data_IF_836132507035
#
_entry.id   IF_836132507035
#
_cell.length_a   1.000
_cell.length_b   1.000
_cell.length_c   1.000
_cell.angle_alpha   90.00
_cell.angle_beta   90.00
_cell.angle_gamma   90.00
#
_symmetry.space_group_name_H-M   'P 1'
#
loop_
_entity.id
_entity.type
_entity.pdbx_description
1 polymer ?
#
# COMPACT_ATOMS: atom_id res chain seq x y z
N UNK A 1 19.37 -33.05 -6.17
CA UNK A 1 19.29 -31.48 -5.06
C UNK A 1 17.43 -31.49 -4.82
N UNK A 2 16.82 -31.80 -3.81
CA UNK A 2 15.59 -32.49 -3.24
C UNK A 2 14.73 -30.37 -2.75
N UNK A 3 14.16 -30.16 -4.02
CA UNK A 3 13.30 -28.66 -4.38
C UNK A 3 11.92 -28.51 -3.37
N UNK A 4 11.67 -29.89 -2.84
CA UNK A 4 10.66 -30.12 -2.05
C UNK A 4 10.43 -28.83 -0.99
N UNK A 5 11.70 -28.49 -0.02
CA UNK A 5 11.57 -27.37 1.08
C UNK A 5 11.64 -26.29 -0.04
N UNK A 6 12.11 -26.35 -0.95
CA UNK A 6 11.82 -24.36 -1.60
C UNK A 6 10.37 -24.35 -2.26
N UNK A 7 9.82 -25.55 -2.64
CA UNK A 7 8.46 -25.35 -2.84
C UNK A 7 7.46 -25.15 -2.26
N UNK A 8 7.39 -25.63 -0.60
CA UNK A 8 6.81 -25.10 0.40
C UNK A 8 7.12 -23.46 0.27
N UNK A 9 8.16 -22.66 0.61
CA UNK A 9 8.28 -21.79 0.92
C UNK A 9 7.63 -20.86 -0.34
N UNK A 10 7.79 -21.31 -1.88
CA UNK A 10 7.31 -20.61 -2.84
C UNK A 10 5.55 -20.44 -2.72
N UNK A 11 5.30 -21.50 -2.19
CA UNK A 11 3.41 -21.90 -1.68
C UNK A 11 3.03 -21.03 -0.67
N UNK A 12 3.66 -20.03 0.28
CA UNK A 12 3.14 -19.54 1.61
C UNK A 12 1.96 -18.59 1.21
N UNK A 13 0.99 -19.32 0.93
CA UNK A 13 -0.71 -18.55 1.25
C UNK A 13 -0.86 -17.40 1.70
N UNK A 14 0.15 -17.21 2.52
CA UNK A 14 -0.46 -16.12 3.44
C UNK A 14 1.02 -14.57 2.93
N UNK A 15 1.52 -14.84 2.07
CA UNK A 15 2.71 -13.60 1.31
C UNK A 15 2.13 -13.00 0.32
N UNK A 16 1.48 -11.50 0.61
CA UNK A 16 0.80 -10.83 -0.15
C UNK A 16 2.30 -10.06 -0.98
N UNK A 17 2.19 -10.60 -2.75
CA UNK A 17 3.39 -9.79 -3.12
C UNK A 17 4.17 -7.78 -2.74
N UNK A 18 4.84 -7.74 -2.82
CA UNK A 18 5.06 -6.09 -3.27
C UNK A 18 5.13 -5.57 -4.38
N UNK A 19 4.47 -4.53 -4.63
CA UNK A 19 4.45 -4.23 -6.29
C UNK A 19 5.10 -2.80 -6.08
N UNK A 20 5.88 -2.33 -6.81
CA UNK A 20 6.49 -1.06 -6.96
C UNK A 20 5.16 -0.11 -7.35
N UNK A 21 5.30 0.83 -6.80
CA UNK A 21 4.39 1.88 -7.23
C UNK A 21 3.98 2.74 -8.55
N UNK A 22 5.08 2.99 -9.60
CA UNK A 22 4.92 2.78 -10.97
C UNK A 22 4.84 1.77 -11.70
N UNK A 23 4.14 0.41 -11.33
CA UNK A 23 3.39 -0.48 -11.88
C UNK A 23 2.19 -0.64 -11.90
N UNK A 24 1.75 0.02 -10.84
CA UNK A 24 -0.02 -0.14 -10.29
C UNK A 24 -0.64 0.67 -12.65
N UNK A 25 -1.48 0.14 -12.30
CA UNK A 25 -2.32 0.40 -13.52
C UNK A 25 -3.22 1.84 -13.40
N UNK A 26 -2.61 2.59 -14.89
CA UNK A 26 -3.33 3.56 -14.76
C UNK A 26 -4.72 3.69 -14.72
N UNK A 27 -5.37 5.11 -14.00
CA UNK A 27 -6.80 5.23 -14.00
C UNK A 27 -7.54 4.01 -13.59
N UNK A 28 -6.69 3.34 -12.52
CA UNK A 28 -6.94 2.38 -12.21
C UNK A 28 -7.51 2.50 -10.51
N UNK A 29 -8.99 2.44 -9.69
CA UNK A 29 -9.36 2.07 -8.29
C UNK A 29 -9.07 1.50 -7.56
N UNK A 30 -8.28 1.43 -6.42
CA UNK A 30 -7.93 0.51 -5.49
C UNK A 30 -8.59 0.57 -4.47
N UNK A 31 -9.10 -0.65 -3.38
CA UNK A 31 -9.54 -0.20 -2.67
C UNK A 31 -8.28 -0.50 -1.41
N UNK A 32 -8.57 0.52 -0.48
CA UNK A 32 -7.46 -0.16 0.40
C UNK A 32 -7.79 -0.84 1.46
N UNK A 33 -7.16 -1.82 1.39
CA UNK A 33 -7.64 -2.77 3.21
C UNK A 33 -6.89 -2.64 4.13
N UNK A 34 -5.49 -2.17 4.41
CA UNK A 34 -4.79 -1.92 5.53
C UNK A 34 -3.49 -0.44 5.23
N UNK A 35 -3.59 -0.22 6.37
CA UNK A 35 -2.29 1.01 6.06
C UNK A 35 -1.29 0.97 7.31
N UNK A 36 -0.05 0.74 7.22
CA UNK A 36 1.02 0.07 8.11
C UNK A 36 2.39 1.29 8.19
N UNK A 37 2.33 1.75 9.21
CA UNK A 37 3.76 2.77 9.44
C UNK A 37 4.47 1.25 9.43
N UNK A 38 5.91 1.24 8.58
CA UNK A 38 6.94 0.22 8.65
C UNK A 38 8.20 0.87 9.18
N UNK A 39 9.12 0.94 9.87
CA UNK A 39 10.60 0.95 10.26
C UNK A 39 11.33 0.32 9.09
N UNK A 40 11.75 1.08 8.12
CA UNK A 40 12.84 1.30 6.98
C UNK A 40 14.37 1.38 7.61
N UNK A 41 15.21 0.52 6.66
CA UNK A 41 16.49 1.54 7.15
C UNK A 41 16.81 2.34 6.71
N UNK A 42 16.09 2.79 5.67
CA UNK A 42 15.76 4.73 5.89
C UNK A 42 15.30 5.63 6.40
N UNK A 43 14.77 5.09 7.59
CA UNK A 43 13.47 5.64 8.09
C UNK A 43 12.47 5.14 8.12
N UNK A 44 11.22 5.68 8.91
CA UNK A 44 9.66 5.41 8.70
C UNK A 44 9.22 5.28 7.05
N UNK A 45 8.55 4.65 7.09
CA UNK A 45 7.80 4.52 5.84
C UNK A 45 5.81 3.86 5.77
N UNK A 46 5.63 4.25 5.02
CA UNK A 46 4.12 3.86 5.00
C UNK A 46 3.56 2.49 3.79
N UNK A 47 3.36 1.36 4.52
CA UNK A 47 2.84 0.39 3.33
C UNK A 47 1.31 0.09 3.36
N UNK A 48 0.55 -0.12 2.29
CA UNK A 48 -0.72 -0.12 2.15
C UNK A 48 -0.59 -1.15 1.03
N UNK A 49 -2.13 -1.88 1.83
CA UNK A 49 -2.62 -3.30 1.03
C UNK A 49 -3.96 -2.63 0.00
N UNK A 50 -3.66 -3.24 -1.57
CA UNK A 50 -4.45 -2.90 -2.10
C UNK A 50 -5.46 -3.94 -2.45
N UNK A 51 -6.71 -4.07 -2.41
CA UNK A 51 -7.41 -5.23 -2.97
C UNK A 51 -7.57 -6.53 -2.36
N UNK A 52 -6.80 -6.59 -1.10
CA UNK A 52 -6.47 -7.36 -0.54
C UNK A 52 -5.12 -8.53 -1.85
N UNK A 53 -5.04 -8.29 -2.08
CA UNK A 53 -3.85 -8.67 -3.70
C UNK A 53 -2.03 -8.42 -3.32
N UNK A 54 -2.36 -7.45 -2.43
CA UNK A 54 -0.58 -6.77 -2.85
C UNK A 54 -0.58 -5.76 -2.22
N UNK A 55 0.82 -5.48 -1.54
CA UNK A 55 1.08 -4.61 -0.82
C UNK A 55 1.90 -3.24 -1.65
N UNK A 56 1.62 -2.19 -1.75
CA UNK A 56 2.78 -0.92 -2.02
C UNK A 56 3.37 -0.16 -1.30
N UNK A 57 4.30 0.33 -1.14
CA UNK A 57 5.11 1.32 -0.47
C UNK A 57 4.19 2.96 -0.93
N UNK A 58 3.89 3.67 -0.06
CA UNK A 58 3.37 5.30 -0.61
C UNK A 58 4.83 5.96 -0.94
N UNK A 59 4.65 6.74 -1.82
CA UNK A 59 5.58 8.11 -2.53
C UNK A 59 5.96 8.64 -1.15
N UNK A 60 7.08 9.26 -0.84
CA UNK A 60 8.00 9.71 -0.22
C UNK A 60 7.41 11.35 0.52
N UNK A 61 6.76 11.79 0.00
CA UNK A 61 6.21 12.82 -0.65
C UNK A 61 5.15 12.69 0.28
N UNK A 62 4.33 11.76 0.15
CA UNK A 62 3.12 11.47 1.10
C UNK A 62 3.17 10.74 2.23
N UNK A 63 4.40 9.99 2.73
CA UNK A 63 4.83 9.29 3.95
C UNK A 63 5.25 10.71 4.68
N UNK A 64 6.13 11.64 4.17
CA UNK A 64 6.55 12.96 4.91
C UNK A 64 5.10 13.65 5.36
N UNK A 65 3.86 13.42 4.84
CA UNK A 65 3.10 14.78 5.05
C UNK A 65 2.08 13.70 6.31
N UNK A 66 2.07 12.41 6.28
CA UNK A 66 1.13 11.65 6.99
C UNK A 66 1.59 11.16 8.25
N UNK A 67 3.15 10.89 8.21
CA UNK A 67 3.92 10.93 9.57
C UNK A 67 4.09 12.78 10.40
N UNK A 68 4.01 13.05 9.50
CA UNK A 68 4.33 14.85 10.21
C UNK A 68 2.56 14.92 11.07
N UNK A 69 1.45 14.51 10.76
CA UNK A 69 0.28 14.85 10.56
C UNK A 69 -0.67 13.20 11.28
N UNK A 70 -0.09 12.73 12.65
CA UNK A 70 -0.43 12.05 13.15
C UNK A 70 -1.47 11.32 12.92
N UNK A 71 -2.69 12.72 13.02
CA UNK A 71 -4.35 12.50 13.30
C UNK A 71 -5.04 12.07 11.72
N UNK A 72 -4.44 12.97 10.90
CA UNK A 72 -4.66 12.59 9.09
C UNK A 72 -4.22 11.14 9.16
N UNK A 73 -3.12 10.96 10.03
CA UNK A 73 -2.88 9.14 9.45
C UNK A 73 -3.68 8.21 9.75
N UNK A 74 -4.53 8.43 11.00
CA UNK A 74 -5.17 8.09 11.97
C UNK A 74 -6.67 8.11 11.18
N UNK A 75 -6.88 8.71 10.59
CA UNK A 75 -8.47 8.79 9.75
C UNK A 75 -8.48 8.05 8.51
N UNK A 76 -6.91 8.24 8.13
CA UNK A 76 -6.62 7.36 6.84
C UNK A 76 -6.78 5.89 7.23
N UNK A 77 -6.25 5.60 8.17
CA UNK A 77 -6.20 3.84 8.91
C UNK A 77 -7.20 3.72 8.91
N UNK A 78 -8.51 4.02 9.57
CA UNK A 78 -10.15 3.97 10.13
C UNK A 78 -10.50 3.74 8.59
N UNK A 79 -10.62 4.95 7.81
CA UNK A 79 -11.07 4.95 6.58
C UNK A 79 -10.83 3.50 6.02
N UNK A 80 -9.52 3.03 6.17
CA UNK A 80 -9.23 1.59 5.15
C UNK A 80 -9.75 0.45 5.74
N UNK A 81 -9.89 0.22 6.84
CA UNK A 81 -10.12 -0.60 8.04
C UNK A 81 -11.77 -0.72 7.91
N UNK A 82 -12.60 0.47 7.87
CA UNK A 82 -13.64 0.44 7.88
C UNK A 82 -14.21 0.10 5.63
N UNK A 83 -13.40 -0.06 5.26
CA UNK A 83 -13.38 -0.36 3.99
C UNK A 83 -13.68 0.58 2.84
N UNK A 84 -13.90 2.26 3.19
CA UNK A 84 -14.40 3.23 2.84
C UNK A 84 -13.50 3.97 2.08
N UNK A 85 -11.86 3.46 2.19
CA UNK A 85 -10.74 3.98 1.42
C UNK A 85 -10.76 3.64 0.13
N UNK A 86 -10.29 4.43 -0.90
CA UNK A 86 -10.19 3.69 -2.45
C UNK A 86 -8.60 4.86 -2.49
N UNK A 87 -8.02 4.08 -3.59
CA UNK A 87 -6.90 5.16 -3.90
C UNK A 87 -6.80 5.30 -5.58
N UNK A 88 -7.30 6.05 -6.21
CA UNK A 88 -7.16 6.31 -7.48
C UNK A 88 -5.86 6.72 -8.29
N UNK A 89 -5.22 5.61 -8.86
CA UNK A 89 -3.57 6.02 -9.88
C UNK A 89 -4.15 6.52 -10.62
N UNK A 90 -3.62 7.72 -10.85
CA UNK A 90 -3.78 8.76 -12.35
C UNK A 90 -2.66 8.37 -13.30
N UNK A 91 -1.74 8.37 -12.78
CA UNK A 91 -0.62 7.84 -13.68
C UNK A 91 0.26 8.88 -13.67
N UNK A 92 0.70 9.50 -15.03
CA UNK A 92 1.89 10.72 -14.74
C UNK A 92 3.11 10.45 -15.00
N UNK A 93 3.97 11.58 -15.51
CA UNK A 93 5.23 11.35 -14.91
C UNK A 93 6.12 11.62 -13.28
N UNK A 94 5.56 11.65 -12.71
CA UNK A 94 5.31 11.74 -11.25
C UNK A 94 4.42 10.42 -10.22
N UNK A 95 3.69 9.68 -10.71
CA UNK A 95 2.93 9.18 -10.36
C UNK A 95 2.04 9.57 -9.74
N UNK A 96 0.87 10.67 -9.57
CA UNK A 96 -0.31 10.87 -9.62
C UNK A 96 -1.56 9.74 -8.74
N UNK A 97 -1.94 10.69 -7.98
CA UNK A 97 -2.81 9.73 -7.54
C UNK A 97 -3.80 10.58 -6.45
N UNK A 98 -5.28 9.86 -5.98
CA UNK A 98 -5.78 10.90 -4.89
C UNK A 98 -6.78 9.38 -3.99
N UNK A 99 -6.33 10.29 -2.34
CA UNK A 99 -7.64 9.46 -2.26
C UNK A 99 -8.75 9.94 -1.84
N UNK A 100 -9.36 8.72 -2.22
CA UNK A 100 -11.32 8.98 -2.19
C UNK A 100 -11.56 8.14 -0.85
N UNK A 101 -12.12 8.64 -0.12
CA UNK A 101 -13.36 8.31 0.77
C UNK A 101 -14.63 8.38 0.22
N UNK A 102 -15.36 7.12 0.38
CA UNK A 102 -16.52 6.37 0.04
C UNK A 102 -17.38 6.46 1.31
N UNK A 103 -18.44 7.11 1.42
CA UNK A 103 -19.41 7.56 2.30
C UNK A 103 -20.47 6.64 2.28
#
# INVERSE_FOLDING_TARGET
MDFSKLNEVCRAENFLPTKPWNKLEVKTKYKVTEITIVKTKFGESIVITLNEGFTVFLPSRTVKLLLKDREQYKLLADAATNGTLTIHYIGGQYGEFEFIHIK
#
